data_IF_360162726274
#
_entry.id   IF_360162726274
#
_cell.length_a   1.000
_cell.length_b   1.000
_cell.length_c   1.000
_cell.angle_alpha   90.00
_cell.angle_beta   90.00
_cell.angle_gamma   90.00
#
_symmetry.space_group_name_H-M   'P 1'
#
loop_
_entity.id
_entity.type
_entity.pdbx_description
1 polymer ?
#
# COMPACT_ATOMS: atom_id res chain seq x y z
N UNK A 1 40.03 15.48 -57.96
CA UNK A 1 40.33 15.52 -57.25
C UNK A 1 39.50 15.34 -55.68
N UNK A 2 38.51 15.36 -55.61
CA UNK A 2 37.70 15.44 -54.19
C UNK A 2 37.58 14.10 -53.14
N UNK A 3 37.83 15.32 -52.23
CA UNK A 3 38.00 14.64 -50.90
C UNK A 3 36.45 14.24 -50.67
N UNK A 4 35.84 12.97 -50.06
CA UNK A 4 34.76 13.04 -49.56
C UNK A 4 34.54 12.94 -48.03
N UNK A 5 34.22 14.10 -47.46
CA UNK A 5 34.24 13.92 -45.85
C UNK A 5 32.78 12.67 -45.41
N UNK A 6 33.15 12.20 -44.70
CA UNK A 6 32.39 10.65 -44.12
C UNK A 6 31.82 11.32 -42.75
N UNK A 7 30.47 11.36 -42.67
CA UNK A 7 30.25 12.26 -41.17
C UNK A 7 29.94 11.09 -40.46
N UNK A 8 31.06 10.70 -39.39
CA UNK A 8 30.37 9.38 -38.66
C UNK A 8 29.00 10.02 -37.48
N UNK A 9 28.19 9.32 -37.38
CA UNK A 9 26.98 9.20 -36.79
C UNK A 9 27.37 8.90 -35.34
N UNK A 10 27.68 9.52 -34.34
CA UNK A 10 27.81 9.11 -33.21
C UNK A 10 26.41 8.61 -32.70
N UNK A 11 26.09 7.30 -32.38
CA UNK A 11 24.74 7.14 -32.03
C UNK A 11 24.89 7.27 -30.22
N UNK A 12 24.87 8.40 -29.69
CA UNK A 12 24.34 8.60 -28.70
C UNK A 12 23.23 7.88 -27.93
N UNK A 13 24.34 6.61 -27.20
CA UNK A 13 24.01 5.11 -26.15
C UNK A 13 23.40 6.41 -25.19
N UNK A 14 21.45 6.48 -25.27
CA UNK A 14 20.40 7.08 -23.83
C UNK A 14 21.38 5.92 -22.91
N UNK A 15 21.92 6.65 -22.05
CA UNK A 15 21.75 6.28 -20.73
C UNK A 15 20.66 5.62 -20.20
N UNK A 16 20.50 4.53 -19.52
CA UNK A 16 19.30 3.82 -19.03
C UNK A 16 18.96 4.80 -17.63
N UNK A 17 17.92 5.47 -17.39
CA UNK A 17 16.82 6.25 -16.75
C UNK A 17 17.41 5.18 -15.51
N UNK A 18 17.94 5.99 -14.76
CA UNK A 18 18.32 4.77 -13.43
C UNK A 18 16.92 5.16 -12.49
N UNK A 19 16.51 3.69 -12.78
CA UNK A 19 14.96 3.61 -11.73
C UNK A 19 15.34 3.93 -10.03
N UNK A 20 14.34 4.79 -9.51
CA UNK A 20 14.27 4.86 -8.00
C UNK A 20 14.18 3.24 -7.42
N UNK A 21 15.39 3.14 -5.76
CA UNK A 21 15.02 2.06 -5.65
C UNK A 21 13.87 1.52 -4.87
N UNK A 22 13.52 0.06 -4.96
CA UNK A 22 12.24 -0.30 -3.85
C UNK A 22 12.47 -1.09 -2.85
N UNK A 23 12.02 -0.56 -1.93
CA UNK A 23 12.08 -0.93 -0.24
C UNK A 23 10.63 -1.93 0.04
N UNK A 24 11.42 -2.64 0.45
CA UNK A 24 10.53 -4.45 0.86
C UNK A 24 10.72 -4.27 1.82
N UNK A 25 9.56 -4.26 2.84
CA UNK A 25 9.64 -4.78 4.53
C UNK A 25 9.59 -5.93 4.89
N UNK A 26 10.44 -6.57 5.48
CA UNK A 26 10.60 -7.80 6.10
C UNK A 26 10.03 -7.97 7.38
N UNK A 27 8.61 -8.61 7.25
CA UNK A 27 8.25 -8.29 8.86
C UNK A 27 9.13 -9.47 9.71
N UNK A 28 9.36 -10.57 9.81
CA UNK A 28 9.66 -11.55 10.39
C UNK A 28 11.52 -11.23 10.89
N UNK A 29 12.18 -9.99 9.66
CA UNK A 29 13.35 -10.02 10.01
C UNK A 29 13.95 -8.69 10.24
N UNK A 30 12.90 -7.82 10.67
CA UNK A 30 12.87 -6.18 11.45
C UNK A 30 13.75 -5.82 10.54
N UNK A 31 13.68 -5.64 8.89
CA UNK A 31 14.24 -4.73 8.00
C UNK A 31 14.01 -4.90 7.00
N UNK A 32 14.62 -3.77 6.30
CA UNK A 32 13.98 -3.71 4.86
C UNK A 32 15.12 -3.61 3.65
N UNK A 33 14.76 -4.75 2.65
CA UNK A 33 15.19 -4.95 1.41
C UNK A 33 15.26 -3.30 0.47
N UNK A 34 16.57 -3.20 0.29
CA UNK A 34 16.41 -2.24 -0.56
C UNK A 34 16.84 -2.79 -2.31
N UNK A 35 16.24 -2.60 -3.01
CA UNK A 35 16.38 -3.24 -4.59
C UNK A 35 16.99 -2.26 -5.56
N UNK A 36 17.35 -2.69 -6.45
CA UNK A 36 17.64 -1.88 -7.44
C UNK A 36 16.63 -1.63 -8.36
N UNK A 37 16.22 -0.65 -8.39
CA UNK A 37 14.56 -0.76 -9.57
C UNK A 37 15.17 -1.02 -11.06
N UNK A 38 16.07 -0.91 -11.19
CA UNK A 38 16.65 -1.07 -12.73
C UNK A 38 17.17 -2.58 -13.13
N UNK A 39 18.10 -3.27 -12.10
CA UNK A 39 18.81 -4.40 -12.19
C UNK A 39 18.10 -5.72 -11.78
N UNK A 40 17.11 -5.37 -10.69
CA UNK A 40 16.47 -6.09 -9.75
C UNK A 40 17.29 -6.88 -8.84
N UNK A 41 17.87 -6.38 -8.20
CA UNK A 41 19.40 -6.92 -7.37
C UNK A 41 19.00 -6.47 -6.45
N UNK A 42 19.22 -7.01 -5.39
CA UNK A 42 19.20 -6.62 -3.68
C UNK A 42 20.69 -5.90 -3.61
N UNK A 43 20.59 -4.40 -2.86
CA UNK A 43 22.00 -3.32 -2.73
C UNK A 43 22.28 -3.86 -1.60
N UNK A 44 21.43 -3.54 -0.78
CA UNK A 44 21.22 -3.15 1.16
C UNK A 44 20.07 -4.24 1.83
N UNK A 45 20.41 -4.04 3.01
CA UNK A 45 19.58 -4.61 4.16
C UNK A 45 19.15 -3.17 5.40
N UNK A 46 18.00 -2.23 5.31
CA UNK A 46 18.08 -1.47 6.44
C UNK A 46 17.61 -2.19 7.75
N UNK A 47 18.42 -1.98 8.56
CA UNK A 47 17.75 -2.39 10.14
C UNK A 47 16.60 -1.32 10.68
N UNK A 48 15.41 -1.78 11.09
CA UNK A 48 14.34 -0.80 11.53
C UNK A 48 13.93 -1.41 13.00
N UNK A 49 12.82 -1.37 12.98
CA UNK A 49 12.14 -2.09 14.37
C UNK A 49 11.40 -3.10 14.06
N UNK A 50 10.59 -4.01 15.31
CA UNK A 50 10.34 -5.36 14.99
C UNK A 50 9.20 -5.19 14.29
N UNK A 51 8.51 -6.35 13.52
CA UNK A 51 7.67 -6.14 12.54
C UNK A 51 7.00 -4.89 11.83
N UNK A 52 8.11 -4.57 10.61
CA UNK A 52 8.03 -3.72 10.12
C UNK A 52 6.70 -3.94 9.11
N UNK A 53 5.88 -3.45 8.62
CA UNK A 53 4.44 -3.85 8.39
C UNK A 53 3.64 -3.11 6.85
N UNK A 54 3.47 -1.66 7.37
CA UNK A 54 3.65 -0.80 6.17
C UNK A 54 4.52 0.72 6.04
N UNK A 55 4.59 1.20 5.07
CA UNK A 55 5.26 2.28 4.55
C UNK A 55 4.16 3.18 3.98
N UNK A 56 4.50 4.82 3.80
CA UNK A 56 4.07 5.62 3.65
C UNK A 56 4.42 7.01 3.25
N UNK A 57 4.85 7.87 2.30
CA UNK A 57 5.67 9.12 2.09
C UNK A 57 5.02 9.83 3.36
N UNK A 58 5.81 11.08 3.55
CA UNK A 58 5.69 11.97 4.34
C UNK A 58 5.04 13.15 3.21
N UNK A 59 4.34 14.06 3.66
CA UNK A 59 3.45 15.11 2.90
C UNK A 59 4.69 15.91 2.03
N UNK A 60 5.90 16.61 2.52
CA UNK A 60 6.83 17.03 2.43
C UNK A 60 7.83 16.06 1.26
N UNK A 61 7.47 14.80 1.00
CA UNK A 61 8.51 14.05 0.22
C UNK A 61 9.92 13.37 0.63
N UNK A 62 9.95 14.02 1.38
CA UNK A 62 11.82 13.82 2.07
C UNK A 62 11.99 12.74 2.68
N UNK A 63 10.92 11.60 3.17
CA UNK A 63 10.79 10.85 3.92
C UNK A 63 10.11 9.46 3.39
N UNK A 64 10.55 8.44 3.63
CA UNK A 64 9.16 7.22 3.64
C UNK A 64 9.22 6.61 5.01
N UNK A 65 8.47 6.82 5.83
CA UNK A 65 8.11 6.16 6.88
C UNK A 65 7.72 4.77 7.30
N UNK A 66 8.63 3.84 7.74
CA UNK A 66 8.07 2.58 8.48
C UNK A 66 7.48 2.51 9.03
N UNK A 67 6.20 1.52 9.44
CA UNK A 67 5.53 1.19 10.36
C UNK A 67 6.25 -0.35 11.16
N UNK A 68 6.96 0.27 12.31
CA UNK A 68 7.47 -0.93 12.90
C UNK A 68 6.52 -1.55 14.27
N UNK A 69 5.26 -1.81 13.53
CA UNK A 69 4.48 -2.67 14.78
C UNK A 69 4.58 -3.39 16.27
N UNK A 70 5.83 -3.85 15.95
CA UNK A 70 6.41 -4.99 17.38
C UNK A 70 7.42 -4.28 17.69
N UNK A 71 7.76 -2.72 18.05
CA UNK A 71 8.56 -2.39 18.41
C UNK A 71 7.98 -0.61 19.00
N UNK A 72 6.69 -0.32 18.52
CA UNK A 72 5.98 0.82 18.75
C UNK A 72 7.14 1.91 18.35
N UNK A 73 7.26 2.06 16.93
CA UNK A 73 8.31 3.26 16.35
C UNK A 73 7.87 3.22 14.69
N UNK A 74 8.59 4.16 14.21
CA UNK A 74 8.60 4.53 13.04
C UNK A 74 9.64 5.07 12.99
N UNK A 75 10.39 4.25 11.83
CA UNK A 75 11.79 4.73 11.36
C UNK A 75 11.38 5.18 9.81
N UNK A 76 12.56 6.41 9.86
CA UNK A 76 11.98 7.47 8.45
C UNK A 76 13.28 7.21 7.18
N UNK A 77 13.26 7.22 6.40
CA UNK A 77 14.26 6.78 5.40
C UNK A 77 14.11 8.01 4.01
N UNK A 78 15.53 8.25 3.71
CA UNK A 78 15.20 9.32 2.52
C UNK A 78 15.01 8.07 1.38
N UNK A 79 14.31 8.29 0.55
CA UNK A 79 13.74 7.62 -0.31
C UNK A 79 14.55 7.50 -1.69
N UNK A 80 15.02 8.27 -1.78
CA UNK A 80 16.59 8.59 -3.13
C UNK A 80 17.57 7.73 -2.62
N UNK A 81 18.48 7.87 -1.42
CA UNK A 81 19.64 7.48 -0.97
C UNK A 81 19.39 5.81 -0.45
N UNK A 82 18.19 5.76 0.00
CA UNK A 82 18.13 4.66 1.46
C UNK A 82 18.81 4.71 2.44
N UNK A 83 18.74 5.93 2.76
CA UNK A 83 19.32 6.45 4.04
C UNK A 83 18.52 6.53 5.86
N UNK A 84 18.88 5.73 6.36
CA UNK A 84 17.96 6.20 7.91
C UNK A 84 18.28 7.39 8.20
N UNK A 85 17.39 8.20 8.10
CA UNK A 85 17.33 9.71 9.39
C UNK A 85 17.17 9.57 9.69
N UNK A 86 15.76 8.97 10.77
CA UNK A 86 15.69 9.06 12.26
C UNK A 86 14.91 7.64 12.90
N UNK A 87 14.44 7.46 14.03
CA UNK A 87 13.60 6.68 14.19
C UNK A 87 12.66 7.78 15.15
N UNK A 88 11.36 7.55 15.47
CA UNK A 88 10.24 8.07 16.42
C UNK A 88 10.28 7.11 17.37
N UNK A 89 9.78 6.90 18.29
CA UNK A 89 10.00 5.99 19.34
C UNK A 89 8.35 6.64 20.08
N UNK A 90 7.28 6.03 20.90
CA UNK A 90 5.76 6.00 21.59
C UNK A 90 4.71 6.06 20.74
N UNK A 91 5.23 5.18 19.36
CA UNK A 91 4.27 5.21 18.27
C UNK A 91 3.41 4.02 18.46
N UNK A 92 2.40 3.69 19.33
CA UNK A 92 2.11 2.76 19.72
C UNK A 92 1.36 2.00 18.72
N UNK A 93 2.11 0.64 18.73
CA UNK A 93 1.38 -0.65 17.91
C UNK A 93 0.72 -0.27 16.50
N UNK A 94 1.82 1.09 15.87
CA UNK A 94 1.35 1.37 14.12
C UNK A 94 1.71 0.29 13.44
N UNK A 95 0.35 -0.26 13.36
CA UNK A 95 0.22 -0.98 12.08
C UNK A 95 0.03 -1.03 10.80
N UNK A 96 -0.92 0.28 10.42
CA UNK A 96 -1.07 1.06 9.13
C UNK A 96 -1.44 1.81 9.72
N UNK A 97 -0.82 3.45 8.56
CA UNK A 97 -0.73 4.74 8.81
C UNK A 97 -1.06 4.88 7.24
N UNK A 98 -1.86 6.17 7.40
CA UNK A 98 -1.70 7.27 6.18
C UNK A 98 -1.81 8.60 6.75
N UNK A 99 -1.46 9.77 5.94
CA UNK A 99 -2.03 10.69 5.91
C UNK A 99 -3.39 11.02 5.62
N UNK A 100 -4.20 12.34 6.04
CA UNK A 100 -4.98 12.65 5.11
C UNK A 100 -4.75 13.37 4.02
N UNK A 101 -5.70 13.46 2.76
CA UNK A 101 -5.41 14.56 1.34
C UNK A 101 -5.10 15.58 1.75
N UNK A 102 -5.17 16.45 2.87
CA UNK A 102 -5.35 17.83 3.12
C UNK A 102 -3.74 17.94 4.06
N UNK A 103 -3.14 16.80 4.30
CA UNK A 103 -2.10 16.93 4.89
C UNK A 103 -1.95 17.21 6.31
N UNK A 104 -3.33 17.32 6.52
CA UNK A 104 -3.59 18.01 8.53
C UNK A 104 -3.49 16.66 9.61
N UNK A 105 -3.73 15.62 9.25
CA UNK A 105 -4.35 14.51 10.05
C UNK A 105 -3.33 13.49 9.45
N UNK A 106 -2.43 12.98 10.48
CA UNK A 106 -1.68 11.32 10.17
C UNK A 106 -2.22 10.55 10.76
N UNK A 107 -3.05 9.07 10.98
CA UNK A 107 -4.04 8.19 11.44
C UNK A 107 -3.11 6.75 11.46
N UNK A 108 -3.14 6.22 12.48
CA UNK A 108 -2.43 5.18 12.50
C UNK A 108 -3.73 3.88 13.32
N UNK A 109 -3.61 2.77 12.41
CA UNK A 109 -4.02 1.68 12.96
C UNK A 109 -3.34 0.84 14.12
N UNK A 110 -3.71 0.68 15.03
CA UNK A 110 -3.34 -0.47 16.27
C UNK A 110 -4.08 -1.56 16.37
N UNK A 111 -3.08 -2.48 15.35
CA UNK A 111 -4.18 -3.60 15.43
C UNK A 111 -3.80 -4.74 16.45
N UNK A 112 -2.89 -4.84 17.31
CA UNK A 112 -2.84 -6.11 18.66
C UNK A 112 -3.83 -5.04 19.62
N UNK A 113 -4.26 -3.82 19.69
CA UNK A 113 -4.67 -3.15 20.52
C UNK A 113 -5.85 -2.51 20.17
N UNK A 114 -6.53 -2.39 19.26
CA UNK A 114 -7.99 -2.44 18.80
C UNK A 114 -8.24 -1.08 19.23
N UNK A 115 -7.73 -0.09 18.41
CA UNK A 115 -7.64 0.97 18.70
C UNK A 115 -7.05 2.02 17.03
N UNK A 116 -8.23 3.22 17.11
CA UNK A 116 -7.29 3.80 15.51
C UNK A 116 -7.11 5.20 16.92
N UNK A 117 -5.41 5.85 16.26
CA UNK A 117 -4.93 6.80 16.52
C UNK A 117 -5.00 8.28 15.71
N UNK A 118 -5.57 9.17 15.88
CA UNK A 118 -5.59 10.76 15.00
C UNK A 118 -4.43 11.19 15.55
N UNK A 119 -3.27 11.79 15.17
CA UNK A 119 -2.79 13.04 15.47
C UNK A 119 -2.58 14.01 14.26
N UNK A 120 -2.23 15.36 14.93
CA UNK A 120 -1.65 16.18 14.30
C UNK A 120 0.03 15.99 13.16
N UNK A 121 -0.29 15.97 12.06
CA UNK A 121 1.14 16.36 11.54
C UNK A 121 2.33 17.64 12.01
N UNK A 122 3.03 18.16 12.21
CA UNK A 122 3.43 19.52 12.25
C UNK A 122 4.51 20.11 11.04
N UNK A 123 4.32 19.08 10.23
CA UNK A 123 5.90 18.93 9.12
C UNK A 123 6.73 17.93 9.53
N UNK A 124 6.92 17.34 10.98
CA UNK A 124 7.73 16.39 10.87
C UNK A 124 7.49 15.48 11.96
N UNK A 125 7.10 15.79 12.94
CA UNK A 125 6.24 14.92 13.94
C UNK A 125 4.75 14.65 14.64
N UNK A 126 4.22 13.91 14.76
CA UNK A 126 3.11 13.37 15.27
C UNK A 126 2.49 13.83 16.26
N UNK A 127 1.68 14.98 16.52
CA UNK A 127 1.04 14.92 18.36
C UNK A 127 -0.56 14.46 18.55
N UNK A 128 -0.48 13.04 19.15
CA UNK A 128 -1.87 12.45 19.29
C UNK A 128 -2.36 12.91 19.83
N UNK A 129 -3.75 13.26 18.87
CA UNK A 129 -5.14 14.07 19.32
C UNK A 129 -6.14 13.07 20.03
N UNK A 130 -6.38 12.20 19.47
CA UNK A 130 -7.54 11.25 19.97
C UNK A 130 -7.01 10.11 19.88
N UNK A 131 -7.23 9.02 20.49
CA UNK A 131 -7.37 7.46 20.18
C UNK A 131 -8.59 7.16 21.28
N UNK A 132 -9.14 6.37 19.75
CA UNK A 132 -10.44 5.85 19.24
C UNK A 132 -10.28 4.46 19.29
N UNK A 133 -11.35 3.73 20.53
CA UNK A 133 -11.34 2.15 20.24
C UNK A 133 -12.22 1.75 19.34
N UNK A 134 -11.77 0.77 18.53
CA UNK A 134 -12.69 -0.04 17.60
C UNK A 134 -13.18 -1.34 18.01
N UNK A 135 -13.39 -2.01 16.76
CA UNK A 135 -13.40 -3.38 16.94
C UNK A 135 -12.20 -4.02 16.64
N UNK A 136 -11.72 -5.93 16.89
CA UNK A 136 -10.81 -6.13 16.93
C UNK A 136 -10.67 -6.30 15.51
N UNK A 137 -8.64 -6.00 15.35
CA UNK A 137 -7.86 -6.24 15.06
C UNK A 137 -8.00 -5.12 13.63
N UNK A 138 -8.07 -3.55 13.74
CA UNK A 138 -7.84 -2.74 12.56
C UNK A 138 -6.86 -3.00 11.87
N UNK A 139 -7.32 -2.85 10.95
CA UNK A 139 -6.33 -3.31 9.87
C UNK A 139 -5.77 -2.10 8.62
N UNK A 140 -6.54 -1.91 7.64
CA UNK A 140 -6.12 -1.05 6.91
C UNK A 140 -6.92 0.40 6.87
N UNK A 141 -6.44 1.65 6.59
CA UNK A 141 -6.92 2.95 6.56
C UNK A 141 -7.42 3.44 5.24
N UNK A 142 -8.52 4.00 4.67
CA UNK A 142 -8.74 4.89 3.82
C UNK A 142 -8.92 6.30 4.52
N UNK A 143 -9.15 7.26 3.55
CA UNK A 143 -9.58 8.26 4.16
C UNK A 143 -10.10 8.91 2.73
N UNK A 144 -11.20 9.71 3.02
CA UNK A 144 -12.25 10.33 2.10
C UNK A 144 -11.07 11.67 1.49
N UNK A 145 -11.56 11.56 0.10
CA UNK A 145 -10.82 13.01 -0.85
C UNK A 145 -10.61 14.81 0.01
N UNK A 146 -11.95 14.55 0.95
CA UNK A 146 -12.54 15.37 1.52
C UNK A 146 -11.48 15.74 2.93
N UNK A 147 -11.13 14.35 3.19
CA UNK A 147 -10.27 14.81 4.81
C UNK A 147 -11.21 15.14 5.58
N UNK A 148 -12.69 14.44 5.59
CA UNK A 148 -13.52 14.61 6.41
C UNK A 148 -13.63 13.12 6.98
N UNK A 149 -13.20 11.86 6.65
CA UNK A 149 -14.03 10.67 6.89
C UNK A 149 -12.27 9.87 7.18
N UNK A 150 -12.67 8.90 8.20
CA UNK A 150 -11.28 7.51 8.34
C UNK A 150 -12.06 6.56 8.10
N UNK A 151 -12.30 5.85 7.07
CA UNK A 151 -12.54 4.59 6.70
C UNK A 151 -11.49 2.71 7.65
N UNK A 152 -11.74 2.47 8.19
CA UNK A 152 -10.94 1.35 8.43
C UNK A 152 -11.62 -0.24 9.01
N UNK A 153 -10.89 -1.41 8.36
CA UNK A 153 -11.66 -2.71 8.35
C UNK A 153 -11.25 -3.08 10.02
N UNK A 154 -11.96 -4.39 10.14
CA UNK A 154 -12.09 -4.66 11.81
C UNK A 154 -11.53 -5.98 11.21
N UNK A 155 -10.73 -6.82 11.21
CA UNK A 155 -9.97 -7.95 10.77
C UNK A 155 -11.12 -9.34 11.54
N UNK A 156 -10.31 -9.19 12.80
CA UNK A 156 -11.53 -9.83 13.53
C UNK A 156 -12.73 -10.31 14.27
N UNK A 157 -13.54 -9.04 13.87
CA UNK A 157 -14.70 -8.55 14.13
C UNK A 157 -15.71 -8.57 13.21
N UNK A 158 -15.45 -8.89 12.21
CA UNK A 158 -15.61 -8.83 10.66
C UNK A 158 -16.58 -7.44 10.25
N UNK A 159 -15.84 -6.32 10.70
CA UNK A 159 -16.84 -4.98 10.62
C UNK A 159 -15.54 -4.36 9.31
N UNK A 160 -16.72 -2.90 9.35
CA UNK A 160 -16.33 -1.73 8.80
C UNK A 160 -16.39 -0.42 9.42
N UNK A 161 -15.41 0.13 9.49
CA UNK A 161 -15.80 1.37 10.80
C UNK A 161 -15.70 2.59 9.92
N UNK A 162 -16.14 4.15 10.17
CA UNK A 162 -15.95 5.03 9.26
C UNK A 162 -15.40 6.18 11.16
N UNK A 163 -14.55 6.80 11.26
CA UNK A 163 -14.38 7.68 11.78
C UNK A 163 -14.87 9.37 11.18
N UNK A 164 -15.15 10.32 12.24
CA UNK A 164 -15.32 11.51 11.36
C UNK A 164 -14.22 12.26 12.06
N UNK A 165 -13.43 12.85 11.15
CA UNK A 165 -11.76 13.35 11.84
C UNK A 165 -12.15 15.10 12.24
N UNK A 166 -13.83 15.74 12.04
CA UNK A 166 -14.31 16.92 12.89
C UNK A 166 -14.81 16.37 14.46
N UNK A 167 -15.38 15.82 14.57
CA UNK A 167 -15.46 15.50 15.55
C UNK A 167 -15.17 14.08 16.66
N UNK A 168 -13.88 13.78 15.89
CA UNK A 168 -13.07 12.75 16.39
C UNK A 168 -13.79 11.60 17.05
N UNK A 169 -14.96 11.23 16.58
CA UNK A 169 -15.66 10.05 17.10
C UNK A 169 -15.86 9.20 15.92
N UNK A 170 -16.21 7.52 16.43
CA UNK A 170 -16.60 6.59 15.94
C UNK A 170 -17.96 6.89 15.44
N UNK A 171 -18.20 7.04 14.09
CA UNK A 171 -19.74 7.76 13.65
C UNK A 171 -20.47 6.83 12.88
N UNK A 172 -20.14 5.35 12.55
CA UNK A 172 -20.97 4.60 12.07
C UNK A 172 -19.71 2.68 12.13
N UNK A 173 -20.51 2.07 12.06
CA UNK A 173 -20.17 0.55 12.46
C UNK A 173 -20.77 -0.54 11.56
N UNK A 174 -20.34 -1.21 10.64
CA UNK A 174 -21.25 -1.87 9.61
C UNK A 174 -20.66 -3.61 9.97
N UNK A 175 -21.51 -4.86 9.45
CA UNK A 175 -21.28 -5.47 9.03
C UNK A 175 -20.46 -6.48 7.73
N UNK A 176 -19.48 -6.84 7.89
CA UNK A 176 -18.84 -7.23 6.30
C UNK A 176 -19.04 -8.77 6.44
N UNK A 177 -18.07 -9.41 5.57
CA UNK A 177 -17.67 -10.40 5.21
C UNK A 177 -16.52 -10.64 5.82
N UNK A 178 -16.14 -12.39 6.12
CA UNK A 178 -14.80 -12.48 6.95
C UNK A 178 -13.52 -12.20 6.59
N UNK A 179 -13.19 -11.88 7.65
CA UNK A 179 -11.81 -11.22 7.50
C UNK A 179 -10.86 -10.31 6.35
N UNK A 180 -12.12 -8.68 6.67
CA UNK A 180 -11.89 -7.86 5.75
C UNK A 180 -10.38 -6.97 5.67
N UNK A 181 -9.74 -7.20 5.34
CA UNK A 181 -8.01 -6.36 5.26
C UNK A 181 -8.35 -5.02 4.54
N UNK A 182 -7.69 -4.85 3.48
CA UNK A 182 -7.30 -3.88 2.65
C UNK A 182 -8.77 -3.07 2.61
N UNK A 183 -9.28 -1.07 2.94
CA UNK A 183 -10.02 -0.78 2.29
C UNK A 183 -9.98 0.62 1.67
N UNK A 184 -10.33 0.63 -0.16
CA UNK A 184 -9.82 1.29 -0.91
C UNK A 184 -11.16 2.42 -1.24
N UNK A 185 -11.33 3.25 -1.63
CA UNK A 185 -12.06 4.22 -2.27
C UNK A 185 -11.68 4.61 -3.29
N UNK A 186 -13.19 4.80 -3.84
CA UNK A 186 -12.98 5.19 -5.23
C UNK A 186 -12.84 6.53 -5.08
N UNK A 187 -11.91 7.68 -6.20
CA UNK A 187 -11.54 8.65 -6.74
C UNK A 187 -12.86 9.75 -6.28
N UNK A 188 -13.92 9.23 -6.57
CA UNK A 188 -15.57 10.17 -6.43
C UNK A 188 -16.05 10.30 -5.18
N UNK A 189 -15.35 9.45 -4.51
CA UNK A 189 -15.40 9.40 -2.70
C UNK A 189 -17.14 8.56 -2.78
N UNK A 190 -17.79 7.91 -3.57
CA UNK A 190 -18.98 7.22 -4.01
C UNK A 190 -18.71 5.92 -3.03
N UNK A 191 -17.82 4.95 -3.76
CA UNK A 191 -17.98 3.43 -2.89
C UNK A 191 -16.73 3.18 -2.42
N UNK A 192 -16.65 2.27 -1.30
CA UNK A 192 -15.67 1.75 -0.64
C UNK A 192 -15.50 0.15 -1.53
N UNK A 193 -14.26 -0.25 -2.02
CA UNK A 193 -14.00 -1.61 -2.25
C UNK A 193 -13.83 -2.47 -0.53
N UNK A 194 -13.66 -3.29 -0.10
CA UNK A 194 -12.91 -4.23 1.22
C UNK A 194 -12.72 -5.50 0.43
N UNK A 195 -11.74 -5.67 0.46
CA UNK A 195 -10.79 -6.61 0.22
C UNK A 195 -10.77 -7.86 1.67
N UNK A 196 -11.70 -9.04 1.23
CA UNK A 196 -12.18 -10.22 1.69
C UNK A 196 -10.55 -11.79 2.21
N UNK A 197 -9.72 -11.46 2.88
CA UNK A 197 -8.81 -12.17 2.99
C UNK A 197 -9.77 -13.56 3.86
N UNK A 198 -10.67 -13.75 4.48
CA UNK A 198 -11.07 -14.60 4.76
C UNK A 198 -11.99 -15.28 4.53
N UNK A 199 -12.64 -14.75 2.83
CA UNK A 199 -13.21 -15.06 1.91
C UNK A 199 -12.58 -15.05 0.49
N UNK A 200 -13.93 -15.18 0.00
CA UNK A 200 -13.77 -15.18 -1.78
C UNK A 200 -14.12 -13.23 -2.39
N UNK A 201 -13.49 -12.83 -3.12
CA UNK A 201 -14.14 -11.17 -3.31
C UNK A 201 -13.82 -10.37 -2.65
N UNK A 202 -14.22 -8.91 -3.42
CA UNK A 202 -14.36 -7.80 -2.55
C UNK A 202 -15.50 -7.25 -2.37
N UNK A 203 -16.22 -6.73 -1.38
CA UNK A 203 -17.25 -6.44 -1.24
C UNK A 203 -17.00 -4.41 -1.86
N UNK A 204 -18.42 -4.28 -2.11
CA UNK A 204 -18.32 -2.92 -2.93
C UNK A 204 -19.64 -2.41 -1.30
N UNK A 205 -19.65 -0.80 -1.12
CA UNK A 205 -20.28 -0.08 -0.10
C UNK A 205 -20.25 1.38 -0.68
N UNK A 206 -21.73 1.82 -0.63
CA UNK A 206 -22.14 2.71 -1.23
C UNK A 206 -21.52 3.93 0.13
N UNK A 207 -20.85 4.29 0.23
CA UNK A 207 -20.62 5.88 0.98
C UNK A 207 -21.16 7.48 0.10
N UNK A 208 -21.61 7.55 -0.60
CA UNK A 208 -22.50 8.69 -1.38
C UNK A 208 -22.51 9.85 0.17
N UNK A 209 -21.60 10.87 -0.34
CA UNK A 209 -22.24 12.15 0.88
C UNK A 209 -21.59 11.87 2.54
N UNK A 210 -21.14 10.93 2.50
CA UNK A 210 -20.63 10.57 3.82
C UNK A 210 -21.28 9.75 5.02
N UNK A 211 -22.71 9.14 4.44
CA UNK A 211 -23.76 8.36 5.21
C UNK A 211 -22.94 7.05 5.38
N UNK A 212 -23.92 6.01 6.20
CA UNK A 212 -23.27 4.69 6.71
C UNK A 212 -22.87 4.05 5.88
N UNK A 213 -21.99 3.40 5.91
CA UNK A 213 -21.54 2.31 4.11
C UNK A 213 -22.64 1.28 4.35
N UNK A 214 -23.58 1.31 2.62
CA UNK A 214 -24.04 0.36 2.61
C UNK A 214 -23.88 -0.42 1.53
N UNK A 215 -23.71 -1.77 1.79
CA UNK A 215 -23.41 -3.11 0.81
C UNK A 215 -24.03 -2.55 -0.03
N UNK A 216 -24.33 -2.93 -1.14
CA UNK A 216 -24.47 -2.88 -2.70
C UNK A 216 -23.96 -3.72 -3.51
N UNK A 217 -23.00 -4.10 -3.43
CA UNK A 217 -22.18 -5.23 -4.13
C UNK A 217 -21.26 -6.21 -4.22
N UNK A 218 -20.64 -7.19 -4.96
CA UNK A 218 -19.39 -8.01 -4.49
C UNK A 218 -18.68 -8.38 -5.73
N UNK A 219 -17.45 -8.41 -6.30
CA UNK A 219 -16.98 -7.99 -7.53
C UNK A 219 -16.07 -9.80 -6.39
N UNK A 220 -16.48 -10.70 -7.95
CA UNK A 220 -15.67 -11.92 -7.80
C UNK A 220 -14.49 -11.97 -8.19
N UNK A 221 -13.18 -11.96 -7.15
CA UNK A 221 -11.69 -12.01 -7.41
C UNK A 221 -11.28 -13.64 -6.62
N UNK A 222 -10.03 -13.84 -7.14
CA UNK A 222 -9.47 -14.92 -6.24
C UNK A 222 -9.99 -15.15 -4.71
N UNK A 223 -9.96 -16.09 -4.09
CA UNK A 223 -9.67 -16.31 -2.70
C UNK A 223 -8.24 -15.61 -1.87
N UNK A 224 -8.63 -14.65 -1.05
CA UNK A 224 -8.04 -14.39 0.03
C UNK A 224 -7.73 -12.56 -0.30
N UNK A 225 -8.80 -11.93 -1.06
CA UNK A 225 -8.91 -10.95 -1.14
C UNK A 225 -7.98 -9.91 -0.14
N UNK A 226 -6.69 -9.18 -0.20
CA UNK A 226 -6.06 -8.58 0.91
C UNK A 226 -5.89 -6.92 0.53
N UNK A 227 -4.49 -6.56 -0.21
CA UNK A 227 -3.90 -5.13 -0.56
C UNK A 227 -4.58 -4.81 -1.78
N UNK A 228 -5.02 -3.69 -1.73
CA UNK A 228 -5.48 -2.59 -3.18
C UNK A 228 -4.08 -2.19 -3.43
N UNK A 229 -4.09 -1.70 -4.81
CA UNK A 229 -2.91 -0.78 -5.27
C UNK A 229 -3.60 -0.24 -6.78
N UNK A 230 -4.46 1.18 -6.60
CA UNK A 230 -4.29 1.82 -7.50
C UNK A 230 -3.63 1.71 -8.74
N UNK A 231 -3.95 1.54 -10.43
CA UNK A 231 -2.66 1.38 -11.39
C UNK A 231 -2.85 2.87 -11.81
N UNK A 232 -3.14 4.21 -10.98
CA UNK A 232 -2.42 5.51 -11.72
C UNK A 232 -3.29 6.15 -12.77
N UNK A 233 -4.33 5.40 -13.61
CA UNK A 233 -4.78 5.79 -14.38
C UNK A 233 -6.64 6.12 -14.08
N UNK A 234 -6.73 6.44 -13.16
CA UNK A 234 -7.84 7.03 -12.66
C UNK A 234 -9.24 5.73 -12.86
N UNK A 235 -9.25 4.81 -12.76
CA UNK A 235 -9.91 3.68 -13.87
C UNK A 235 -10.15 2.43 -12.78
N UNK A 236 -8.30 1.71 -13.10
CA UNK A 236 -8.24 0.81 -12.22
C UNK A 236 -7.10 0.72 -10.55
N UNK A 237 -7.73 -0.62 -9.76
CA UNK A 237 -7.44 -0.76 -9.12
C UNK A 237 -7.17 -2.51 -9.22
N UNK A 238 -5.73 -2.72 -8.73
CA UNK A 238 -5.41 -4.19 -8.22
C UNK A 238 -5.70 -4.59 -6.96
N UNK A 239 -6.28 -5.87 -6.84
CA UNK A 239 -6.20 -6.54 -5.56
C UNK A 239 -5.17 -7.93 -5.69
N UNK A 240 -4.23 -8.14 -4.19
CA UNK A 240 -3.40 -9.18 -4.10
C UNK A 240 -4.82 -10.42 -3.51
N UNK A 241 -4.63 -11.51 -4.26
CA UNK A 241 -5.27 -12.70 -3.84
C UNK A 241 -4.93 -13.67 -2.86
N UNK A 242 -4.45 -13.68 -1.87
CA UNK A 242 -3.38 -14.06 -1.09
C UNK A 242 -3.11 -15.63 -1.06
N UNK A 243 -4.69 -16.35 -1.10
CA UNK A 243 -4.48 -17.89 -1.28
C UNK A 243 -4.90 -18.51 -2.57
N UNK A 244 -5.04 -17.49 -3.14
CA UNK A 244 -5.15 -17.85 -4.78
C UNK A 244 -3.86 -17.74 -5.73
N UNK A 245 -3.01 -17.25 -4.90
CA UNK A 245 -1.72 -16.78 -5.71
C UNK A 245 -1.84 -15.81 -6.78
N UNK A 246 -2.94 -14.76 -6.91
CA UNK A 246 -3.05 -14.28 -8.24
C UNK A 246 -3.49 -12.73 -7.89
N UNK A 247 -3.56 -11.72 -8.69
CA UNK A 247 -3.66 -10.77 -8.56
C UNK A 247 -4.82 -10.12 -9.71
N UNK A 248 -6.21 -9.28 -8.96
CA UNK A 248 -7.09 -9.68 -10.14
C UNK A 248 -6.93 -7.85 -10.17
N UNK A 249 -7.26 -7.31 -11.37
CA UNK A 249 -7.27 -5.83 -12.36
C UNK A 249 -9.12 -5.68 -12.16
N UNK A 250 -9.22 -4.58 -11.24
CA UNK A 250 -10.69 -4.04 -11.53
C UNK A 250 -10.75 -3.00 -11.53
N UNK A 251 -11.72 -2.97 -12.94
CA UNK A 251 -12.16 -1.70 -13.62
C UNK A 251 -13.37 -1.19 -12.52
N UNK A 252 -13.12 0.09 -11.29
CA UNK A 252 -13.95 0.29 -10.36
C UNK A 252 -15.09 1.16 -10.80
N UNK A 253 -14.66 1.54 -11.87
CA UNK A 253 -16.10 2.30 -13.13
C UNK A 253 -17.39 1.78 -13.36
N UNK A 254 -17.04 0.34 -13.66
CA UNK A 254 -17.88 -0.82 -13.77
C UNK A 254 -17.96 -2.08 -12.87
N UNK A 255 -17.32 -1.98 -11.43
CA UNK A 255 -16.94 -2.82 -10.50
C UNK A 255 -17.07 -4.38 -11.08
N UNK A 256 -16.01 -4.18 -12.08
CA UNK A 256 -15.71 -6.04 -13.06
C UNK A 256 -14.30 -5.92 -12.80
N UNK A 257 -13.70 -7.59 -12.77
CA UNK A 257 -12.28 -8.04 -13.26
C UNK A 257 -12.28 -7.73 -14.62
N UNK A 258 -11.52 -7.38 -15.02
CA UNK A 258 -11.17 -7.08 -16.07
C UNK A 258 -9.86 -8.06 -16.79
N UNK A 259 -8.65 -8.03 -15.87
CA UNK A 259 -7.28 -8.94 -15.84
C UNK A 259 -6.93 -9.58 -14.67
N UNK A 260 -5.95 -10.83 -14.36
CA UNK A 260 -5.98 -11.52 -13.57
C UNK A 260 -4.25 -11.49 -14.00
N UNK A 261 -3.58 -11.77 -13.29
CA UNK A 261 -2.23 -11.81 -12.85
C UNK A 261 -1.36 -13.20 -12.11
N UNK A 262 -0.87 -14.25 -12.55
CA UNK A 262 0.08 -15.08 -11.55
C UNK A 262 0.37 -14.07 -10.74
N UNK A 263 0.42 -14.50 -9.52
CA UNK A 263 1.49 -14.10 -8.22
C UNK A 263 1.54 -14.71 -7.27
N UNK A 264 2.82 -15.73 -7.45
CA UNK A 264 2.87 -16.89 -6.83
C UNK A 264 3.23 -16.56 -5.11
N UNK A 265 3.00 -17.36 -4.32
CA UNK A 265 3.49 -17.46 -2.89
C UNK A 265 2.92 -16.88 -1.90
N UNK A 266 1.51 -16.03 -1.97
CA UNK A 266 1.20 -15.77 -1.17
C UNK A 266 1.42 -13.92 -1.52
N UNK A 267 0.76 -13.43 -2.40
CA UNK A 267 0.45 -11.73 -3.10
C UNK A 267 0.37 -10.92 -1.74
N UNK A 268 1.21 -10.17 -0.99
CA UNK A 268 0.68 -9.29 -0.36
C UNK A 268 0.61 -8.23 -0.67
N UNK A 269 1.04 -6.70 -0.19
CA UNK A 269 0.72 -5.27 -0.78
C UNK A 269 1.95 -5.29 -1.54
N UNK A 270 1.86 -4.47 -2.68
CA UNK A 270 2.20 -4.34 -3.71
C UNK A 270 2.34 -2.85 -4.24
N UNK A 271 3.64 -2.61 -5.31
CA UNK A 271 3.43 -1.10 -5.77
C UNK A 271 3.41 -1.50 -7.57
N UNK A 272 3.08 -0.29 -8.20
CA UNK A 272 3.25 0.04 -9.73
C UNK A 272 4.04 0.93 -10.32
N UNK A 273 5.25 0.60 -11.01
CA UNK A 273 6.06 1.33 -11.81
C UNK A 273 5.14 2.08 -12.35
N UNK A 274 5.95 4.15 -12.21
CA UNK A 274 4.75 5.03 -13.15
C UNK A 274 4.36 4.80 -14.00
N UNK A 275 5.10 4.16 -15.00
CA UNK A 275 4.56 4.09 -16.52
C UNK A 275 3.69 2.62 -16.57
N UNK A 276 3.08 2.53 -15.61
CA UNK A 276 1.97 1.15 -15.34
C UNK A 276 2.40 -0.17 -15.69
N UNK A 277 3.84 -0.40 -16.20
CA UNK A 277 3.95 -1.02 -17.41
C UNK A 277 4.79 -2.56 -15.99
N UNK A 278 4.81 -2.27 -14.93
CA UNK A 278 5.26 -3.20 -13.79
C UNK A 278 4.78 -3.47 -12.64
N UNK A 279 4.29 -4.49 -12.35
CA UNK A 279 3.81 -4.42 -10.46
C UNK A 279 4.72 -5.23 -9.83
N UNK A 280 5.44 -4.71 -8.97
CA UNK A 280 6.08 -5.21 -7.89
C UNK A 280 5.54 -5.53 -6.77
N UNK A 281 4.95 -6.79 -6.08
CA UNK A 281 4.71 -7.36 -5.10
C UNK A 281 5.20 -8.57 -4.33
N UNK A 282 4.92 -8.40 -3.09
CA UNK A 282 5.99 -9.06 -1.87
C UNK A 282 5.26 -10.78 -2.09
N UNK A 283 6.36 -11.65 -2.19
CA UNK A 283 5.57 -12.94 -2.20
C UNK A 283 5.56 -13.69 -0.47
N UNK A 284 5.27 -13.48 0.14
CA UNK A 284 5.19 -13.47 1.45
C UNK A 284 5.25 -14.82 2.00
N UNK A 285 5.28 -15.90 1.16
CA UNK A 285 5.52 -17.13 1.62
C UNK A 285 6.86 -17.54 1.20
N UNK A 286 7.17 -17.40 0.32
CA UNK A 286 8.22 -17.79 -0.84
C UNK A 286 9.75 -16.66 -0.05
N UNK A 287 9.44 -15.41 0.77
CA UNK A 287 10.72 -14.48 1.12
C UNK A 287 10.83 -13.71 -0.06
N UNK A 288 10.32 -13.33 -1.53
CA UNK A 288 10.60 -12.64 -2.46
C UNK A 288 9.88 -11.51 -3.20
N UNK A 289 10.56 -10.49 -3.61
CA UNK A 289 9.86 -9.74 -4.38
C UNK A 289 9.68 -10.42 -5.39
N UNK A 290 8.42 -10.51 -6.21
CA UNK A 290 8.16 -10.62 -7.30
C UNK A 290 7.58 -9.65 -8.33
N UNK A 291 8.21 -9.84 -9.56
CA UNK A 291 8.09 -8.31 -10.75
C UNK A 291 7.08 -9.23 -12.20
N UNK A 292 5.43 -8.27 -12.12
CA UNK A 292 5.22 -8.78 -13.36
C UNK A 292 4.55 -8.16 -14.14
N UNK A 293 4.98 -8.48 -15.63
CA UNK A 293 4.79 -7.53 -16.62
C UNK A 293 3.34 -7.43 -16.97
N UNK A 294 2.72 -6.59 -17.21
CA UNK A 294 1.15 -6.02 -17.12
C UNK A 294 0.70 -6.30 -18.36
N UNK A 295 1.53 -6.23 -19.22
CA UNK A 295 1.20 -6.22 -20.53
C UNK A 295 1.32 -8.08 -20.91
N UNK A 296 2.05 -8.59 -20.77
CA UNK A 296 2.53 -10.03 -21.10
C UNK A 296 1.61 -10.89 -20.06
N UNK A 297 1.34 -10.16 -18.67
CA UNK A 297 0.34 -11.00 -17.92
C UNK A 297 1.08 -11.95 -17.25
N UNK A 298 2.39 -11.73 -16.91
CA UNK A 298 3.32 -12.96 -16.36
C UNK A 298 4.47 -12.42 -15.67
N UNK A 299 4.66 -13.22 -14.32
CA UNK A 299 6.07 -13.11 -13.86
C UNK A 299 7.60 -12.79 -14.89
N UNK A 300 7.93 -11.55 -14.61
CA UNK A 300 9.18 -11.58 -15.09
C UNK A 300 10.50 -12.00 -14.85
N UNK A 301 10.20 -11.46 -13.30
CA UNK A 301 11.58 -11.61 -12.43
C UNK A 301 10.87 -11.84 -11.10
N UNK A 302 12.10 -12.48 -9.79
CA UNK A 302 12.06 -12.72 -8.87
C UNK A 302 13.14 -12.49 -7.88
N UNK A 303 12.65 -11.23 -6.94
CA UNK A 303 14.58 -11.52 -5.98
C UNK A 303 14.29 -12.15 -4.94
N UNK A 304 14.67 -12.59 -4.53
CA UNK A 304 15.23 -13.16 -2.70
C UNK A 304 15.20 -12.11 -2.04
N UNK A 305 14.28 -11.59 -1.11
CA UNK A 305 13.88 -10.69 0.05
C UNK A 305 14.65 -11.17 1.91
N UNK A 306 14.10 -10.98 2.43
CA UNK A 306 13.51 -11.53 3.97
C UNK A 306 12.35 -12.02 3.75
N UNK A 307 12.04 -12.77 5.36
CA UNK A 307 11.21 -13.75 5.83
C UNK A 307 9.90 -12.43 6.06
N UNK A 308 9.22 -13.41 5.46
CA UNK A 308 7.79 -12.53 5.51
C UNK A 308 7.22 -11.10 4.51
N UNK A 309 7.97 -11.00 3.50
CA UNK A 309 8.30 -9.93 3.14
C UNK A 309 6.69 -9.16 2.91
N UNK A 310 6.12 -7.90 3.35
CA UNK A 310 4.95 -7.50 3.45
C UNK A 310 5.02 -6.10 2.77
N UNK A 311 4.85 -4.67 2.87
CA UNK A 311 5.05 -3.59 2.36
C UNK A 311 5.87 -3.47 1.44
N UNK A 312 5.79 -3.18 -0.14
CA UNK A 312 6.60 -2.70 -1.14
C UNK A 312 5.82 -1.18 -1.64
N UNK A 313 7.65 -0.78 -1.98
CA UNK A 313 7.22 0.35 -1.98
C UNK A 313 8.35 1.06 -2.88
N UNK A 314 7.87 2.11 -4.03
CA UNK A 314 9.31 2.72 -4.58
C UNK A 314 8.68 4.43 -4.79
N UNK A 315 9.84 5.07 -5.29
CA UNK A 315 9.54 6.30 -5.65
C UNK A 315 9.10 6.72 -6.86
N UNK A 316 9.74 5.98 -7.82
CA UNK A 316 8.96 5.47 -9.29
C UNK A 316 7.71 4.99 -9.14
N UNK A 317 7.03 4.99 -8.69
CA UNK A 317 5.08 4.59 -8.39
C UNK A 317 4.65 5.28 -9.43
N UNK A 318 3.12 4.67 -10.12
CA UNK A 318 2.12 5.37 -10.37
C UNK A 318 0.86 5.90 -9.44
N UNK A 319 0.48 7.04 -10.10
CA UNK A 319 -0.62 7.92 -9.14
C UNK A 319 -1.49 6.84 -7.83
N UNK A 320 -1.79 7.13 -7.35
CA UNK A 320 -2.36 6.19 -5.75
C UNK A 320 -4.33 6.29 -6.00
N UNK A 321 -4.36 7.02 -7.17
CA UNK A 321 -5.82 7.32 -6.85
C UNK A 321 -6.27 7.53 -8.67
#
# INVERSE_FOLDING_TARGET
>A
MGAGAAAAHAHAQSRPVQRAPIFVLNSLDGNVSVIDGTRFVELARIPTGREPHHLYMTPDEKSVIVANAGSDSLTFIDPRTAQVQRTLRGMIDPYHLRFSPDMKWFVTAANRLNHIDLYRWDGENPTLVKRIPTGRTPSHLWIDSRSTTVYSSMQDSDELVAIDLATQTLVHRVQTGPMPADVFGTPDDRHLLVGLTGGTGVQVFDVEGGKAPTLVGQIATGKGAHAFRAMGDHRHVLVSNRVANTISQIDYTRMTVVAEFPAPSGPDCMDVSADGTLIMVGSRWAGKLTLIDVAKRRVVYQVKVGKSPHGVWTLDHAGRV
#
